data_IF_537624048999
#
_entry.id   IF_537624048999
#
_cell.length_a   1.000
_cell.length_b   1.000
_cell.length_c   1.000
_cell.angle_alpha   90.00
_cell.angle_beta   90.00
_cell.angle_gamma   90.00
#
_symmetry.space_group_name_H-M   'P 1'
#
loop_
_entity.id
_entity.type
_entity.pdbx_description
1 polymer ?
#
# COMPACT_ATOMS: atom_id res chain seq x y z
N UNK A 1 -0.52 -0.93 4.30
CA UNK A 1 -0.95 -0.55 2.84
C UNK A 1 -0.49 -2.02 2.26
N UNK A 2 0.75 -3.06 2.68
CA UNK A 2 0.93 -4.17 1.72
C UNK A 2 -0.15 -5.24 2.18
N UNK A 3 -0.19 -5.27 3.78
CA UNK A 3 -1.21 -6.37 4.09
C UNK A 3 -2.67 -6.43 3.15
N UNK A 4 -3.11 -4.93 3.36
CA UNK A 4 -4.16 -4.92 2.73
C UNK A 4 -4.17 -5.17 0.92
N UNK A 5 -3.24 -5.00 0.18
CA UNK A 5 -3.09 -5.22 -0.67
C UNK A 5 -2.87 -6.77 -1.21
N UNK A 6 -2.26 -7.61 -0.03
CA UNK A 6 -1.90 -8.74 -0.20
C UNK A 6 -3.42 -9.80 0.07
N UNK A 7 -4.31 -9.23 1.22
CA UNK A 7 -5.59 -9.38 1.56
C UNK A 7 -6.55 -9.39 -0.33
N UNK A 8 -6.48 -8.30 -0.78
CA UNK A 8 -6.85 -8.13 -2.10
C UNK A 8 -6.71 -8.77 -3.04
N UNK A 9 -5.38 -9.32 -3.25
CA UNK A 9 -4.92 -9.91 -4.21
C UNK A 9 -5.53 -11.39 -3.70
N UNK A 10 -5.44 -11.77 -2.79
CA UNK A 10 -5.97 -13.29 -1.89
C UNK A 10 -7.40 -13.18 -2.43
N UNK A 11 -8.44 -12.10 -1.86
CA UNK A 11 -9.70 -11.95 -2.15
C UNK A 11 -9.65 -12.78 -4.23
N UNK A 12 -8.77 -11.57 -4.84
CA UNK A 12 -9.04 -11.86 -6.01
C UNK A 12 -9.05 -13.04 -6.67
N UNK A 13 -7.92 -13.99 -6.23
CA UNK A 13 -7.16 -15.25 -6.25
C UNK A 13 -8.39 -16.35 -6.57
N UNK A 14 -9.08 -16.16 -5.04
CA UNK A 14 -9.96 -16.99 -4.40
C UNK A 14 -11.31 -16.68 -5.45
N UNK A 15 -11.73 -15.77 -6.04
CA UNK A 15 -12.41 -15.32 -6.81
C UNK A 15 -12.44 -16.29 -8.34
N UNK A 16 -11.45 -16.30 -8.69
CA UNK A 16 -10.83 -16.89 -9.52
C UNK A 16 -11.56 -18.51 -9.84
N UNK A 17 -11.60 -19.18 -8.66
CA UNK A 17 -12.29 -20.44 -8.57
C UNK A 17 -11.21 -21.62 -8.57
N UNK A 18 -10.01 -21.12 -9.09
CA UNK A 18 -9.04 -22.35 -9.45
C UNK A 18 -8.33 -22.73 -8.67
N UNK A 19 -8.47 -22.68 -7.24
CA UNK A 19 -7.96 -24.12 -6.23
C UNK A 19 -9.51 -24.08 -5.89
N UNK A 20 -9.19 -25.27 -4.95
CA UNK A 20 -10.02 -25.55 -3.86
C UNK A 20 -10.12 -25.25 -2.63
N UNK A 21 -8.72 -24.94 -2.39
CA UNK A 21 -9.13 -24.69 -1.41
C UNK A 21 -8.78 -22.69 -1.13
N UNK A 22 -9.13 -22.42 0.35
CA UNK A 22 -8.29 -20.64 0.09
C UNK A 22 -7.21 -20.53 0.03
N UNK A 23 -6.55 -19.74 -0.44
CA UNK A 23 -4.68 -19.12 -0.34
C UNK A 23 -4.84 -18.67 0.82
N UNK A 24 -5.50 -18.13 1.84
CA UNK A 24 -4.76 -17.57 3.12
C UNK A 24 -4.84 -19.05 3.85
N UNK A 25 -5.02 -20.22 4.00
CA UNK A 25 -4.79 -21.15 4.63
C UNK A 25 -3.31 -21.72 3.83
N UNK A 26 -2.63 -21.29 3.01
CA UNK A 26 -1.38 -21.64 2.62
C UNK A 26 -0.49 -20.53 2.62
N UNK A 27 0.24 -20.43 3.93
CA UNK A 27 1.60 -19.34 4.52
C UNK A 27 2.16 -19.39 3.60
N UNK A 28 2.81 -20.55 2.46
CA UNK A 28 3.68 -20.44 1.37
C UNK A 28 2.99 -19.43 0.40
N UNK A 29 1.80 -19.06 -0.19
CA UNK A 29 1.33 -18.61 -0.95
C UNK A 29 1.27 -17.45 -0.41
N UNK A 30 0.82 -17.21 0.89
CA UNK A 30 0.29 -15.52 1.69
C UNK A 30 1.82 -15.14 1.54
N UNK A 31 2.85 -15.44 1.29
CA UNK A 31 4.24 -15.18 1.51
C UNK A 31 4.37 -14.57 0.24
N UNK A 32 4.25 -15.09 -0.84
CA UNK A 32 4.07 -14.70 -2.38
C UNK A 32 3.20 -13.25 -2.61
N UNK A 33 1.72 -13.27 -1.89
CA UNK A 33 1.26 -12.34 -2.24
C UNK A 33 1.64 -11.18 -1.55
N UNK A 34 2.47 -11.65 -0.47
CA UNK A 34 3.14 -10.41 0.25
C UNK A 34 4.03 -9.39 -0.24
N UNK A 35 5.19 -10.27 -0.87
CA UNK A 35 6.54 -9.33 -1.77
C UNK A 35 5.79 -9.33 -2.87
N UNK A 36 4.78 -9.59 -4.09
CA UNK A 36 4.25 -9.00 -4.77
C UNK A 36 3.27 -7.89 -4.67
N UNK A 37 2.70 -8.09 -3.35
CA UNK A 37 2.04 -6.79 -3.01
C UNK A 37 2.68 -5.35 -2.77
N UNK A 38 3.94 -5.81 -2.13
CA UNK A 38 5.38 -4.48 -1.87
C UNK A 38 5.49 -4.44 -3.71
N UNK A 39 5.73 -4.95 -4.39
CA UNK A 39 6.01 -4.36 -6.24
C UNK A 39 4.51 -3.77 -6.55
N UNK A 40 3.68 -4.32 -6.13
CA UNK A 40 2.06 -3.95 -6.75
C UNK A 40 2.16 -2.28 -6.28
N UNK A 41 2.27 -1.63 -5.11
CA UNK A 41 2.64 -0.22 -4.88
C UNK A 41 2.91 0.45 -5.93
N UNK A 42 3.68 0.07 -6.80
CA UNK A 42 4.82 0.97 -7.76
C UNK A 42 4.52 0.64 -8.80
N UNK A 43 4.06 0.14 -9.21
CA UNK A 43 3.50 -0.97 -10.74
C UNK A 43 2.38 -1.00 -11.25
N UNK A 44 1.67 -1.60 -10.10
CA UNK A 44 -0.71 -1.62 -10.00
C UNK A 44 -0.55 -2.40 -10.91
N UNK A 45 0.62 -3.80 -10.95
CA UNK A 45 -0.27 -5.32 -11.38
C UNK A 45 0.78 -6.27 -10.82
N UNK A 46 0.49 -6.96 -10.70
CA UNK A 46 0.31 -8.37 -9.68
C UNK A 46 0.95 -9.64 -10.91
N UNK A 47 2.18 -10.35 -10.77
CA UNK A 47 1.66 -11.23 -11.87
C UNK A 47 2.68 -12.27 -10.70
N UNK A 48 2.20 -13.40 -10.38
CA UNK A 48 2.79 -14.72 -9.25
C UNK A 48 2.79 -15.95 -9.90
N UNK A 49 3.91 -16.51 -10.74
CA UNK A 49 4.11 -17.70 -10.97
C UNK A 49 3.78 -19.00 -9.80
N UNK A 50 3.16 -19.57 -10.27
CA UNK A 50 2.63 -20.83 -9.62
C UNK A 50 2.19 -20.37 -8.15
N UNK A 51 1.30 -19.58 -7.84
CA UNK A 51 1.21 -19.22 -6.52
C UNK A 51 0.50 -20.27 -5.44
N UNK A 52 -0.52 -20.70 -6.07
CA UNK A 52 -0.84 -22.24 -5.11
C UNK A 52 -1.29 -23.49 -5.97
N UNK A 53 -1.19 -24.79 -5.84
CA UNK A 53 -1.15 -25.80 -6.31
C UNK A 53 -0.79 -25.67 -7.97
N UNK A 54 0.17 -24.93 -8.29
CA UNK A 54 0.89 -24.96 -9.85
C UNK A 54 -0.27 -23.93 -10.23
N UNK A 55 -1.23 -23.26 -9.87
CA UNK A 55 -2.13 -22.16 -10.69
C UNK A 55 -0.84 -20.40 -10.45
N UNK A 56 -1.04 -20.73 -12.12
CA UNK A 56 -0.53 -18.83 -11.93
C UNK A 56 -1.50 -17.97 -11.52
N UNK A 57 -0.95 -16.71 -10.97
CA UNK A 57 -1.97 -15.34 -10.89
C UNK A 57 -1.33 -14.37 -11.33
N UNK A 58 -2.25 -13.70 -11.95
CA UNK A 58 -2.40 -12.31 -12.74
C UNK A 58 -3.20 -11.53 -12.43
N UNK A 59 -3.20 -10.09 -11.77
CA UNK A 59 -4.11 -9.42 -11.73
C UNK A 59 -3.61 -7.84 -11.80
N UNK A 60 -5.14 -7.00 -12.35
CA UNK A 60 -4.43 -5.69 -11.79
C UNK A 60 -5.15 -4.79 -11.24
N UNK A 61 -4.60 -4.01 -10.48
CA UNK A 61 -5.35 -3.70 -9.49
C UNK A 61 -5.00 -2.00 -9.64
N UNK A 62 -6.47 -1.38 -10.00
CA UNK A 62 -6.75 0.00 -10.77
C UNK A 62 -5.91 1.03 -9.43
N UNK A 63 -6.01 2.18 -9.56
CA UNK A 63 -5.11 2.99 -8.71
C UNK A 63 -6.12 3.53 -7.61
N UNK A 64 -7.15 3.95 -8.02
CA UNK A 64 -8.65 3.64 -7.23
C UNK A 64 -8.82 2.91 -6.19
N UNK A 65 -8.66 1.52 -6.76
CA UNK A 65 -9.06 0.39 -5.79
C UNK A 65 -7.99 0.51 -4.75
N UNK A 66 -6.68 0.75 -4.93
CA UNK A 66 -5.72 0.54 -4.04
C UNK A 66 -5.91 2.31 -3.23
N UNK A 67 -6.12 2.84 -3.59
CA UNK A 67 -6.38 4.55 -3.10
C UNK A 67 -7.44 4.10 -1.89
N UNK A 68 -8.45 3.41 -1.95
CA UNK A 68 -9.95 3.17 -1.31
C UNK A 68 -9.33 2.28 -0.69
N UNK A 69 -8.62 1.47 -1.00
CA UNK A 69 -8.41 0.48 0.41
C UNK A 69 -7.22 0.59 1.82
N UNK A 70 -6.63 1.87 1.34
CA UNK A 70 -5.97 2.62 1.94
C UNK A 70 -6.62 4.17 2.64
N UNK A 71 -7.72 4.14 2.56
CA UNK A 71 -8.35 5.74 2.36
C UNK A 71 -7.91 6.71 3.99
N UNK A 72 -8.10 5.56 5.26
CA UNK A 72 -8.15 5.63 6.35
C UNK A 72 -6.53 5.91 6.67
N UNK A 73 -5.53 5.22 6.10
CA UNK A 73 -4.16 4.96 6.19
C UNK A 73 -3.63 6.52 5.94
N UNK A 74 -4.63 7.03 5.19
CA UNK A 74 -4.47 8.28 4.24
C UNK A 74 -4.17 9.57 5.19
N UNK A 75 -5.66 9.36 5.68
CA UNK A 75 -6.17 10.38 6.83
C UNK A 75 -5.67 10.45 7.80
N UNK A 76 -4.49 9.49 8.16
CA UNK A 76 -3.90 9.44 9.42
C UNK A 76 -2.00 10.20 9.20
N UNK A 77 -1.77 10.42 7.50
CA UNK A 77 -0.60 10.79 7.39
C UNK A 77 -0.13 12.55 7.86
N UNK A 78 -0.53 13.47 7.87
CA UNK A 78 -1.02 14.63 8.27
C UNK A 78 -0.10 14.38 9.97
N UNK A 79 -1.13 13.66 10.73
CA UNK A 79 -1.21 13.93 12.32
C UNK A 79 0.58 14.02 12.88
N UNK A 80 1.18 12.99 12.15
CA UNK A 80 2.67 12.88 12.85
C UNK A 80 3.49 14.30 12.48
N UNK A 81 3.11 14.94 11.28
CA UNK A 81 3.77 16.42 11.37
C UNK A 81 3.59 17.07 12.10
N UNK A 82 2.02 17.26 12.66
CA UNK A 82 1.30 17.93 12.96
C UNK A 82 2.07 17.99 14.66
N UNK A 83 2.48 16.68 15.23
CA UNK A 83 2.71 16.12 16.68
C UNK A 83 4.05 16.50 16.59
N UNK A 84 4.85 16.54 15.42
CA UNK A 84 6.05 16.85 15.70
C UNK A 84 6.19 18.52 15.82
N UNK A 85 5.51 18.96 15.14
CA UNK A 85 5.98 20.64 14.98
C UNK A 85 5.40 21.02 16.72
N UNK A 86 4.02 20.40 16.80
CA UNK A 86 4.01 20.42 18.38
C UNK A 86 4.85 20.52 19.63
N UNK A 87 5.94 19.24 19.30
CA UNK A 87 6.86 18.82 20.17
C UNK A 87 8.18 19.76 19.67
N UNK A 88 8.35 20.39 18.80
CA UNK A 88 9.10 21.34 18.40
C UNK A 88 9.02 22.62 19.41
N UNK A 89 7.90 22.84 18.87
CA UNK A 89 6.77 24.06 19.49
C UNK A 89 7.53 25.26 18.36
N UNK A 90 6.97 24.84 17.15
CA UNK A 90 7.30 25.34 15.34
C UNK A 90 6.36 25.46 14.91
N UNK A 91 6.16 26.47 14.01
CA UNK A 91 4.94 26.07 13.02
C UNK A 91 5.56 26.10 11.65
N UNK A 92 4.50 25.55 10.69
CA UNK A 92 4.98 25.09 9.32
C UNK A 92 5.84 26.32 8.92
N UNK A 93 5.47 27.48 8.87
CA UNK A 93 6.07 28.16 8.43
C UNK A 93 7.67 28.87 8.36
N UNK A 94 8.08 28.03 9.64
CA UNK A 94 9.38 28.42 10.15
C UNK A 94 10.34 27.26 9.13
N UNK A 95 9.79 26.01 8.82
CA UNK A 95 10.32 24.92 8.22
C UNK A 95 10.82 25.50 6.58
N UNK A 96 11.99 25.13 6.30
CA UNK A 96 12.52 25.66 5.02
C UNK A 96 12.34 24.82 3.96
N UNK A 97 12.59 23.38 4.06
CA UNK A 97 12.68 22.31 3.64
C UNK A 97 11.57 21.20 3.99
N UNK A 98 10.90 20.34 3.13
CA UNK A 98 10.65 19.10 3.36
C UNK A 98 11.17 18.14 2.48
N UNK A 99 12.14 16.89 2.86
CA UNK A 99 12.80 15.91 2.60
C UNK A 99 11.81 14.74 2.87
N UNK A 100 11.13 14.61 1.74
CA UNK A 100 10.73 12.79 1.87
C UNK A 100 11.20 11.72 1.63
N UNK A 101 11.53 10.95 2.34
CA UNK A 101 12.61 9.62 2.73
C UNK A 101 11.79 8.49 2.97
N UNK A 102 12.34 7.33 2.56
CA UNK A 102 11.42 6.02 2.37
C UNK A 102 10.76 5.28 1.61
N UNK A 103 10.29 3.99 1.53
CA UNK A 103 9.50 3.24 0.03
C UNK A 103 8.41 3.32 0.34
N UNK A 104 7.64 3.90 1.40
CA UNK A 104 5.98 4.08 1.49
C UNK A 104 5.71 5.92 1.00
N UNK A 105 7.00 6.79 0.77
CA UNK A 105 6.62 7.69 0.06
C UNK A 105 6.80 8.18 -1.54
N UNK A 106 7.17 6.83 -1.83
CA UNK A 106 6.91 6.61 -3.23
C UNK A 106 5.90 6.35 -3.74
N UNK A 107 4.69 6.84 -2.83
CA UNK A 107 2.96 6.44 -3.60
C UNK A 107 2.64 8.02 -3.20
N UNK A 108 2.13 7.92 -4.53
CA UNK A 108 1.71 9.66 -4.95
C UNK A 108 0.43 9.83 -4.02
N UNK A 109 -0.47 8.96 -3.55
CA UNK A 109 -1.32 10.04 -2.62
C UNK A 109 -1.08 10.35 -1.59
N UNK A 110 -0.04 9.64 -0.57
CA UNK A 110 0.93 10.03 0.21
C UNK A 110 1.12 11.51 0.06
N UNK A 111 1.90 11.18 -0.95
CA UNK A 111 2.67 12.13 -1.45
C UNK A 111 1.84 14.19 -1.89
N UNK A 112 0.58 13.36 -1.87
CA UNK A 112 -0.17 14.42 -2.07
C UNK A 112 -1.00 14.81 -0.65
N UNK A 113 -0.93 13.99 0.23
CA UNK A 113 -1.36 14.34 1.42
C UNK A 113 -0.11 15.28 2.52
N UNK A 114 0.51 14.71 2.31
CA UNK A 114 1.43 15.39 2.91
C UNK A 114 1.72 16.72 2.72
N UNK A 115 2.16 17.18 1.01
CA UNK A 115 2.46 18.27 0.83
C UNK A 115 0.96 19.57 0.51
N UNK A 116 0.35 18.59 0.52
CA UNK A 116 -1.14 19.59 1.70
C UNK A 116 -1.29 20.33 2.70
N UNK A 117 -0.98 18.99 3.62
CA UNK A 117 -0.48 18.72 5.24
C UNK A 117 0.33 20.11 5.53
N UNK A 118 1.85 20.00 4.48
CA UNK A 118 2.95 21.12 4.85
C UNK A 118 2.84 22.52 4.22
N UNK A 119 1.75 22.48 2.96
CA UNK A 119 1.13 23.87 2.75
C UNK A 119 2.97 24.28 1.51
N UNK A 120 3.26 23.50 1.23
CA UNK A 120 4.64 23.25 0.33
C UNK A 120 4.56 22.83 -0.93
#
# INVERSE_FOLDING_TARGET
>A
MDLRLRDHLAKLFNEQKKSKKDVRENHRAMAKLLKEAQRLKTVLSANVEGLMDDIDFKAKVSRSDFEQLCADLFERVPKPVQDALTSAEMTMDEIEQVILVGGSTRVPKVQEVLLKAVGK
#
